data_IF_056366548415
#
_entry.id   IF_056366548415
#
_cell.length_a   1.000
_cell.length_b   1.000
_cell.length_c   1.000
_cell.angle_alpha   90.00
_cell.angle_beta   90.00
_cell.angle_gamma   90.00
#
_symmetry.space_group_name_H-M   'P 1'
#
loop_
_entity.id
_entity.type
_entity.pdbx_description
1 polymer ?
#
# COMPACT_ATOMS: atom_id res chain seq x y z
N UNK A 1 7.14 0.42 1.65
CA UNK A 1 7.03 -0.05 2.61
C UNK A 1 8.01 -1.02 2.66
N UNK A 2 8.10 -2.15 1.58
CA UNK A 2 8.81 -3.05 1.87
C UNK A 2 10.21 -2.96 1.71
N UNK A 3 11.02 -1.85 1.06
CA UNK A 3 12.28 -1.42 1.51
C UNK A 3 12.41 -0.94 2.60
N UNK A 4 11.68 -0.12 3.11
CA UNK A 4 11.39 0.60 4.51
C UNK A 4 12.02 -0.77 5.61
N UNK A 5 11.35 -2.02 5.36
CA UNK A 5 11.11 -2.95 6.54
C UNK A 5 13.03 -3.36 6.39
N UNK A 6 13.41 -3.89 5.33
CA UNK A 6 14.43 -4.59 5.04
C UNK A 6 15.27 -3.95 5.52
N UNK A 7 15.44 -2.14 4.87
CA UNK A 7 16.81 -1.64 5.30
C UNK A 7 16.52 -0.83 6.14
N UNK A 8 15.74 -0.48 6.78
CA UNK A 8 15.94 0.82 8.01
C UNK A 8 14.95 -0.41 9.44
N UNK A 9 14.31 -1.02 9.22
CA UNK A 9 13.71 -1.83 10.66
C UNK A 9 14.86 -2.70 11.27
N UNK A 10 15.89 -2.89 10.92
CA UNK A 10 17.00 -3.46 12.02
C UNK A 10 17.83 -2.18 12.34
N UNK A 11 17.77 -1.22 11.72
CA UNK A 11 18.54 -0.47 12.10
C UNK A 11 18.01 1.08 13.17
N UNK A 12 16.65 0.61 13.34
CA UNK A 12 15.63 1.35 14.17
C UNK A 12 15.62 0.73 15.38
N UNK A 13 16.43 1.76 16.53
CA UNK A 13 16.64 1.21 17.74
C UNK A 13 15.13 1.43 18.55
N UNK A 14 15.10 -0.20 18.68
CA UNK A 14 13.41 -0.12 19.49
C UNK A 14 14.32 -0.53 21.33
N UNK A 15 13.85 0.73 22.08
CA UNK A 15 14.01 0.96 23.83
C UNK A 15 13.51 -0.52 24.50
N UNK A 16 14.37 -0.63 24.87
CA UNK A 16 14.26 -2.14 26.11
C UNK A 16 12.73 -1.89 27.34
N UNK A 17 11.89 -2.01 27.02
CA UNK A 17 10.08 -2.05 27.13
C UNK A 17 9.53 -1.04 26.65
N UNK A 18 9.82 -0.77 25.61
CA UNK A 18 8.74 -0.41 24.58
C UNK A 18 7.69 -1.12 24.08
N UNK A 19 6.31 -1.24 24.28
CA UNK A 19 5.40 -1.94 23.43
C UNK A 19 5.20 -2.16 21.93
N UNK A 20 5.84 -1.11 21.13
CA UNK A 20 5.76 -0.66 19.82
C UNK A 20 6.80 -0.22 19.51
N UNK A 21 8.03 -0.41 18.50
CA UNK A 21 8.99 0.45 17.71
C UNK A 21 8.65 1.24 17.00
N UNK A 22 9.40 2.49 16.52
CA UNK A 22 9.38 3.61 15.96
C UNK A 22 8.82 2.92 14.09
N UNK A 23 9.37 1.76 13.93
CA UNK A 23 9.37 0.98 13.06
C UNK A 23 7.71 0.93 12.76
N UNK A 24 7.20 0.39 14.04
CA UNK A 24 5.44 -0.12 13.84
C UNK A 24 4.50 0.69 13.43
N UNK A 25 5.03 2.12 13.92
CA UNK A 25 4.18 3.31 13.60
C UNK A 25 4.44 3.64 12.33
N UNK A 26 5.62 3.57 11.95
CA UNK A 26 5.47 4.06 10.51
C UNK A 26 5.16 3.20 9.70
N UNK A 27 5.05 1.91 10.18
CA UNK A 27 4.44 0.53 9.07
C UNK A 27 2.77 0.72 8.84
N UNK A 28 2.36 1.39 10.16
CA UNK A 28 1.17 1.36 10.24
C UNK A 28 0.61 3.03 9.51
N UNK A 29 1.46 3.92 9.73
CA UNK A 29 1.09 5.66 8.94
C UNK A 29 1.32 5.03 7.39
N UNK A 30 2.06 4.36 6.58
CA UNK A 30 2.29 4.16 4.90
C UNK A 30 1.24 3.09 4.98
N UNK A 31 0.87 2.75 5.92
CA UNK A 31 -0.49 1.63 5.16
C UNK A 31 -1.60 2.48 5.27
N UNK A 32 -1.55 3.54 6.07
CA UNK A 32 -2.87 4.40 6.10
C UNK A 32 -2.83 5.37 4.78
N UNK A 33 -1.90 5.53 4.54
CA UNK A 33 -1.08 6.74 3.52
C UNK A 33 -1.69 6.19 1.99
N UNK A 34 -1.19 4.93 1.87
CA UNK A 34 -1.55 3.73 0.88
C UNK A 34 -3.02 3.44 0.64
N UNK A 35 -3.58 2.83 1.76
CA UNK A 35 -5.35 3.14 1.88
C UNK A 35 -5.45 4.51 0.52
N UNK A 36 -5.71 5.65 1.74
CA UNK A 36 -6.06 6.91 1.29
C UNK A 36 -5.84 6.86 0.03
N UNK A 37 -4.48 6.92 -0.43
CA UNK A 37 -4.47 6.82 -2.24
C UNK A 37 -5.35 5.76 -3.05
N UNK A 38 -4.99 4.69 -2.32
CA UNK A 38 -6.33 3.77 -3.11
C UNK A 38 -7.30 3.76 -3.37
N UNK A 39 -7.99 4.59 -2.04
CA UNK A 39 -9.71 4.92 -1.74
C UNK A 39 -9.43 6.28 -3.56
N UNK A 40 -8.48 6.91 -3.08
CA UNK A 40 -8.90 8.13 -4.05
C UNK A 40 -8.84 7.68 -5.51
N UNK A 41 -7.96 6.87 -5.46
CA UNK A 41 -7.99 5.95 -6.99
C UNK A 41 -8.78 5.21 -7.45
N UNK A 42 -9.64 4.84 -6.97
CA UNK A 42 -10.89 4.20 -7.15
C UNK A 42 -11.95 5.11 -7.23
N UNK A 43 -11.85 6.18 -6.46
CA UNK A 43 -13.04 7.56 -6.74
C UNK A 43 -12.35 8.37 -7.87
N UNK A 44 -11.48 8.62 -8.50
CA UNK A 44 -11.16 8.98 -9.84
C UNK A 44 -11.30 8.21 -10.89
N UNK A 45 -11.33 6.99 -10.24
CA UNK A 45 -11.90 6.45 -11.89
C UNK A 45 -13.32 6.05 -12.00
N UNK A 46 -14.29 5.86 -10.68
CA UNK A 46 -15.32 6.37 -11.00
C UNK A 46 -15.47 7.34 -11.88
N UNK A 47 -15.41 8.59 -11.12
CA UNK A 47 -15.43 9.91 -11.80
C UNK A 47 -15.15 9.69 -13.15
N UNK A 48 -13.89 9.06 -14.12
CA UNK A 48 -14.10 9.34 -15.33
C UNK A 48 -14.67 8.24 -15.75
N UNK A 49 -15.31 7.06 -15.25
CA UNK A 49 -16.84 6.42 -16.10
C UNK A 49 -17.51 6.77 -16.13
N UNK A 50 -17.72 7.62 -15.36
CA UNK A 50 -19.22 8.90 -15.33
C UNK A 50 -19.32 9.88 -15.68
N UNK A 51 -18.24 11.02 -16.00
CA UNK A 51 -18.02 12.07 -16.78
C UNK A 51 -17.29 12.07 -17.61
N UNK A 52 -16.35 10.53 -18.11
CA UNK A 52 -15.16 10.95 -18.62
C UNK A 52 -15.69 10.49 -20.59
N UNK A 53 -14.76 11.18 -21.63
CA UNK A 53 -14.57 10.61 -23.04
C UNK A 53 -14.38 9.08 -22.60
N UNK A 54 -14.59 8.45 -24.30
CA UNK A 54 -14.38 7.36 -24.60
C UNK A 54 -12.80 7.12 -23.98
N UNK A 55 -11.83 7.94 -24.54
CA UNK A 55 -10.63 7.82 -24.19
C UNK A 55 -10.04 7.11 -22.24
N UNK A 56 -10.79 8.49 -21.68
CA UNK A 56 -10.67 8.70 -20.11
C UNK A 56 -11.36 6.93 -19.47
N UNK A 57 -12.50 6.58 -20.30
CA UNK A 57 -13.23 5.33 -20.00
C UNK A 57 -12.43 4.34 -19.86
N UNK A 58 -11.55 4.34 -21.30
CA UNK A 58 -10.27 2.98 -21.18
C UNK A 58 -9.22 3.38 -20.00
N UNK A 59 -8.64 4.52 -19.76
CA UNK A 59 -7.96 4.56 -18.70
C UNK A 59 -8.17 4.75 -17.27
N UNK A 60 -10.25 4.92 -16.68
CA UNK A 60 -10.58 4.78 -15.42
C UNK A 60 -10.61 3.15 -15.57
N UNK A 61 -10.66 2.08 -16.31
CA UNK A 61 -10.58 0.44 -16.22
C UNK A 61 -9.07 0.15 -15.98
N UNK A 62 -8.52 0.70 -16.90
CA UNK A 62 -6.87 0.19 -16.30
C UNK A 62 -6.70 1.10 -14.63
N UNK A 63 -7.00 2.02 -14.43
CA UNK A 63 -6.79 2.43 -12.93
C UNK A 63 -7.45 2.05 -12.12
N UNK A 64 -8.36 1.23 -11.89
CA UNK A 64 -9.91 0.14 -11.55
C UNK A 64 -9.20 -1.40 -11.79
N UNK A 65 -8.21 -2.05 -12.64
CA UNK A 65 -8.05 -2.93 -12.54
C UNK A 65 -6.76 -3.08 -11.79
N UNK A 66 -5.55 -2.09 -11.92
CA UNK A 66 -4.33 -1.53 -10.90
C UNK A 66 -4.72 -1.66 -9.54
N UNK A 67 -5.72 -1.02 -9.36
CA UNK A 67 -5.79 -0.92 -7.86
C UNK A 67 -6.03 -2.56 -7.24
N UNK A 68 -7.30 -3.21 -8.10
CA UNK A 68 -7.70 -4.35 -7.61
C UNK A 68 -6.26 -5.35 -7.62
N UNK A 69 -5.50 -5.25 -8.70
CA UNK A 69 -4.21 -6.10 -8.77
C UNK A 69 -3.37 -5.78 -7.53
N UNK A 70 -2.89 -4.57 -7.11
CA UNK A 70 -2.50 -3.70 -6.18
C UNK A 70 -3.07 -4.55 -4.57
N UNK A 71 -4.40 -4.20 -4.58
CA UNK A 71 -4.51 -4.97 -3.33
C UNK A 71 -4.72 -6.61 -2.99
N UNK A 72 -4.63 -7.22 -4.08
CA UNK A 72 -4.30 -8.81 -3.77
C UNK A 72 -3.27 -8.97 -3.78
N UNK A 73 -1.89 -7.71 -4.39
CA UNK A 73 -1.11 -8.14 -4.44
C UNK A 73 0.09 -8.06 -2.79
N UNK A 74 -0.87 -7.42 -2.18
CA UNK A 74 -0.18 -6.72 -1.30
C UNK A 74 -0.12 -7.58 -0.18
N UNK A 75 -1.38 -8.84 0.31
CA UNK A 75 -0.82 -10.06 1.40
C UNK A 75 0.22 -10.87 1.05
N UNK A 76 0.00 -10.97 -0.27
CA UNK A 76 1.33 -12.26 -0.33
C UNK A 76 2.72 -11.94 -0.42
N UNK A 77 2.61 -10.91 -0.98
CA UNK A 77 3.93 -9.61 -0.50
C UNK A 77 4.36 -9.18 1.19
N UNK A 78 3.05 -9.42 1.48
CA UNK A 78 3.33 -9.55 3.33
C UNK A 78 4.19 -10.98 3.83
N UNK A 79 3.48 -11.71 3.43
CA UNK A 79 3.75 -13.21 3.96
C UNK A 79 4.91 -13.74 3.51
N UNK A 80 5.34 -13.48 1.92
CA UNK A 80 6.63 -13.96 1.70
C UNK A 80 7.76 -13.38 2.07
N UNK A 81 7.41 -11.68 3.17
CA UNK A 81 8.70 -11.16 3.71
C UNK A 81 8.44 -12.13 5.37
N UNK A 82 7.44 -12.32 5.62
CA UNK A 82 7.41 -13.56 7.45
C UNK A 82 7.87 -14.57 6.92
N UNK A 83 7.95 -15.20 5.68
CA UNK A 83 8.44 -16.36 5.48
C UNK A 83 9.89 -16.43 5.32
N UNK A 84 10.30 -15.47 4.16
CA UNK A 84 11.37 -15.04 3.62
C UNK A 84 12.34 -14.79 4.53
N UNK A 85 12.42 -14.68 5.78
CA UNK A 85 12.98 -13.85 6.57
C UNK A 85 13.34 -14.91 8.11
N UNK A 86 12.97 -16.32 7.77
CA UNK A 86 13.23 -17.27 8.36
C UNK A 86 14.69 -17.83 8.01
#
# INVERSE_FOLDING_TARGET
>A
MLFFRVAIYPRIYIAAGDAYGLSDVLEFLFGCIFLVLLMASVIVSAVLLIKGSLQSKKSAIYLLLFSIFLFFIRPPLQSLMINGLI
#
